data_IF_543014493234
#
_entry.id   IF_543014493234
#
_cell.length_a   1.000
_cell.length_b   1.000
_cell.length_c   1.000
_cell.angle_alpha   90.00
_cell.angle_beta   90.00
_cell.angle_gamma   90.00
#
_symmetry.space_group_name_H-M   'P 1'
#
loop_
_entity.id
_entity.type
_entity.pdbx_description
1 polymer ?
#
# COMPACT_ATOMS: atom_id res chain seq x y z
N UNK A 1 -22.73 3.36 -11.89
CA UNK A 1 -21.31 3.17 -10.89
C UNK A 1 -20.57 2.59 -11.42
N UNK A 2 -19.23 2.94 -11.25
CA UNK A 2 -18.09 1.91 -11.63
C UNK A 2 -18.07 1.26 -10.30
N UNK A 3 -17.97 -0.11 -10.48
CA UNK A 3 -17.31 -1.08 -9.85
C UNK A 3 -16.45 -1.39 -10.25
N UNK A 4 -15.44 -0.40 -10.37
CA UNK A 4 -14.08 -2.07 -10.66
C UNK A 4 -13.48 -2.81 -9.54
N UNK A 5 -14.21 -3.95 -9.58
CA UNK A 5 -13.63 -4.82 -9.05
C UNK A 5 -11.93 -4.69 -8.42
N UNK A 6 -11.76 -4.97 -7.77
CA UNK A 6 -10.68 -5.39 -6.95
C UNK A 6 -10.40 -6.85 -7.04
N UNK A 7 -10.28 -7.59 -8.06
CA UNK A 7 -10.25 -8.83 -8.52
C UNK A 7 -8.19 -8.89 -8.00
N UNK A 8 -8.02 -10.25 -7.94
CA UNK A 8 -6.29 -10.38 -7.19
C UNK A 8 -5.60 -9.97 -8.38
N UNK A 9 -4.87 -8.77 -7.76
CA UNK A 9 -3.96 -7.91 -8.93
C UNK A 9 -2.69 -7.50 -7.88
N UNK A 10 -1.81 -7.94 -7.99
CA UNK A 10 -0.60 -7.37 -7.62
C UNK A 10 -0.22 -5.93 -7.94
N UNK A 11 -1.34 -5.03 -7.76
CA UNK A 11 -1.35 -3.53 -8.42
C UNK A 11 -0.63 -2.68 -7.54
N UNK A 12 0.30 -1.92 -8.31
CA UNK A 12 1.18 -0.74 -7.60
C UNK A 12 0.60 0.14 -7.40
N UNK A 13 -0.17 0.53 -5.92
CA UNK A 13 -0.49 1.53 -5.27
C UNK A 13 0.49 2.56 -5.30
N UNK A 14 0.05 4.21 -5.78
CA UNK A 14 1.06 5.27 -5.22
C UNK A 14 0.34 5.90 -4.32
N UNK A 15 0.47 6.37 -2.96
CA UNK A 15 -0.10 7.12 -2.05
C UNK A 15 1.03 8.52 -1.96
N UNK A 16 0.57 9.70 -2.15
CA UNK A 16 1.11 11.01 -2.12
C UNK A 16 0.47 11.34 -0.73
N UNK A 17 1.63 12.00 0.18
CA UNK A 17 1.43 13.02 1.63
C UNK A 17 2.50 14.01 1.37
N UNK A 18 1.47 15.30 1.94
CA UNK A 18 2.91 16.27 2.00
C UNK A 18 2.44 16.96 3.55
N UNK A 19 3.74 17.29 4.08
CA UNK A 19 4.06 18.09 5.15
C UNK A 19 3.88 17.15 6.47
N UNK A 20 4.01 15.48 6.35
CA UNK A 20 3.91 14.39 6.74
C UNK A 20 4.92 13.23 6.73
N UNK A 21 5.75 12.82 7.51
CA UNK A 21 6.70 11.78 7.51
C UNK A 21 6.29 10.38 7.97
N UNK A 22 4.54 10.37 8.03
CA UNK A 22 4.01 9.45 8.16
C UNK A 22 2.36 9.15 7.50
N UNK A 23 2.62 7.79 6.77
CA UNK A 23 0.90 7.25 5.97
C UNK A 23 0.85 6.51 6.25
N UNK A 24 -0.70 5.55 6.49
CA UNK A 24 -1.22 4.41 6.60
C UNK A 24 -1.50 3.81 5.07
N UNK A 25 -1.03 2.79 4.76
CA UNK A 25 -1.88 1.98 3.71
C UNK A 25 -3.16 1.09 3.77
N UNK A 26 -3.76 1.47 3.50
CA UNK A 26 -5.40 0.70 3.65
C UNK A 26 -5.74 0.03 2.99
N UNK A 27 -6.52 -0.67 2.68
CA UNK A 27 -6.97 -1.97 1.45
C UNK A 27 -6.73 -3.03 1.81
N UNK A 28 -5.55 -3.14 2.29
CA UNK A 28 -4.03 -4.43 2.07
C UNK A 28 -4.85 -5.88 2.08
N UNK A 29 -4.89 -6.47 1.08
CA UNK A 29 -5.23 -8.09 1.51
C UNK A 29 -4.30 -8.49 2.76
N UNK A 30 -5.23 -9.36 3.67
CA UNK A 30 -4.55 -10.42 5.03
C UNK A 30 -3.79 -11.13 4.52
N UNK A 31 -2.40 -11.58 5.13
CA UNK A 31 -1.63 -12.44 4.91
C UNK A 31 -0.43 -12.50 3.70
N UNK A 32 -0.59 -11.30 3.09
CA UNK A 32 -0.12 -10.96 1.69
C UNK A 32 1.13 -10.45 1.76
N UNK A 33 1.91 -10.44 0.98
CA UNK A 33 3.80 -10.08 1.12
C UNK A 33 3.33 -8.66 0.22
N UNK A 34 3.98 -7.44 0.62
CA UNK A 34 3.78 -6.62 0.55
C UNK A 34 5.96 -6.06 0.13
N UNK A 35 5.71 -5.26 -1.14
CA UNK A 35 7.21 -4.60 -1.22
C UNK A 35 6.98 -2.98 -1.40
N UNK A 36 7.11 -2.46 -0.64
CA UNK A 36 7.26 -1.00 -0.26
C UNK A 36 8.11 0.01 -0.69
N UNK A 37 8.04 1.17 -1.44
CA UNK A 37 9.23 1.84 -1.66
C UNK A 37 8.60 3.21 -1.54
N UNK A 38 9.39 4.23 -0.75
CA UNK A 38 9.75 5.82 -0.94
C UNK A 38 10.13 6.59 -1.76
N UNK A 39 10.11 7.60 -1.94
CA UNK A 39 10.04 8.41 -2.59
C UNK A 39 10.19 10.28 -2.45
N UNK A 40 10.98 10.83 -2.25
CA UNK A 40 10.92 12.66 -1.88
C UNK A 40 9.96 12.76 -3.24
N UNK A 41 9.07 13.71 -3.40
CA UNK A 41 9.06 14.28 -4.56
C UNK A 41 8.78 16.14 -4.18
N UNK A 42 9.30 16.93 -5.28
CA UNK A 42 8.97 18.48 -5.05
C UNK A 42 8.86 18.59 -6.30
N UNK A 43 8.59 19.87 -6.28
CA UNK A 43 7.80 21.01 -8.18
C UNK A 43 9.15 20.64 -9.37
N UNK A 44 9.98 20.08 -9.37
CA UNK A 44 10.95 19.94 -10.26
C UNK A 44 10.68 18.45 -10.50
N UNK A 45 10.12 17.14 -9.79
CA UNK A 45 9.61 15.88 -9.81
C UNK A 45 9.73 14.88 -9.06
N UNK A 46 10.17 13.72 -9.24
CA UNK A 46 10.19 12.37 -8.25
C UNK A 46 11.66 12.35 -8.27
N UNK A 47 12.83 12.40 -6.66
CA UNK A 47 13.77 11.68 -6.56
C UNK A 47 14.12 10.26 -6.72
N UNK A 48 14.99 9.50 -6.02
CA UNK A 48 15.32 8.25 -6.42
C UNK A 48 14.42 7.79 -5.16
N UNK A 49 13.96 6.89 -5.45
CA UNK A 49 13.15 5.24 -4.35
C UNK A 49 14.41 5.25 -3.55
N UNK A 50 13.62 4.62 -2.45
CA UNK A 50 14.17 3.97 -1.32
C UNK A 50 14.66 2.85 -2.09
N UNK A 51 15.41 2.02 -1.05
CA UNK A 51 15.24 0.46 -0.89
C UNK A 51 14.00 -0.45 -0.55
N UNK A 52 14.25 -1.64 -1.59
CA UNK A 52 12.15 -1.83 -1.08
C UNK A 52 12.15 -2.68 0.02
N UNK A 53 10.77 -2.41 0.82
CA UNK A 53 10.87 -3.16 2.31
C UNK A 53 10.06 -3.81 2.10
N UNK A 54 10.05 -5.48 2.47
CA UNK A 54 9.11 -6.52 2.12
C UNK A 54 8.33 -6.96 3.46
N UNK A 55 7.21 -6.59 3.44
CA UNK A 55 6.68 -7.28 4.38
C UNK A 55 5.22 -7.78 4.37
N UNK A 56 4.81 -8.73 5.24
CA UNK A 56 3.62 -9.11 5.27
C UNK A 56 2.73 -8.52 6.22
N UNK A 57 1.28 -8.22 5.85
CA UNK A 57 -0.19 -8.27 6.32
C UNK A 57 -0.43 -9.29 7.64
N UNK A 58 -1.31 -8.88 8.68
CA UNK A 58 -1.53 -9.93 9.49
C UNK A 58 -2.46 -10.67 8.88
N UNK A 59 -2.86 -12.02 9.35
CA UNK A 59 -4.32 -12.82 8.90
C UNK A 59 -5.70 -12.20 9.32
N UNK A 60 -6.38 -12.37 8.62
CA UNK A 60 -7.86 -11.81 9.04
C UNK A 60 -8.09 -12.51 10.04
N UNK A 61 -9.40 -11.51 11.06
CA UNK A 61 -9.85 -12.18 12.04
C UNK A 61 -10.30 -13.22 11.47
N UNK A 62 -10.99 -14.38 13.32
CA UNK A 62 -11.54 -15.75 12.58
C UNK A 62 -12.78 -15.03 12.48
N UNK A 63 -13.49 -15.95 11.51
CA UNK A 63 -15.02 -15.40 11.35
C UNK A 63 -16.06 -15.54 12.48
N UNK A 64 -17.02 -14.66 12.64
CA UNK A 64 -17.76 -15.27 13.58
C UNK A 64 -18.47 -16.19 14.21
N UNK A 65 -18.54 -17.02 15.33
CA UNK A 65 -19.09 -18.19 15.70
C UNK A 65 -20.80 -17.82 14.91
N UNK A 66 -21.05 -18.61 14.35
CA UNK A 66 -22.66 -18.86 14.04
C UNK A 66 -23.27 -19.00 15.43
#
# INVERSE_FOLDING_TARGET
MKRCGFINETSSQIQQVQGQTTVTLAGLLAYTNYTVQVAASNRKGRGPASPRLTCQTMEAPPDPPG
#
